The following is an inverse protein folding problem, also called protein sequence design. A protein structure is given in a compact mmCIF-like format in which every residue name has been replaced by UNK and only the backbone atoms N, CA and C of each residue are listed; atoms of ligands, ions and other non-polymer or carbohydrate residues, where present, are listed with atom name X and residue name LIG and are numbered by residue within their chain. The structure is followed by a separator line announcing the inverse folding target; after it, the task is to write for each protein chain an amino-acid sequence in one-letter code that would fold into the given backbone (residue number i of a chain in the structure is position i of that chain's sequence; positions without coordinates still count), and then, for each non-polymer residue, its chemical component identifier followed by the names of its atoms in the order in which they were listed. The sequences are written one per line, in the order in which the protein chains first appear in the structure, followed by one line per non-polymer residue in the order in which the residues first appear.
data_IF_350070954861
#
_entry.id   IF_350070954861
#
_cell.length_a   1.000
_cell.length_b   1.000
_cell.length_c   1.000
_cell.angle_alpha   90.00
_cell.angle_beta   90.00
_cell.angle_gamma   90.00
#
_symmetry.space_group_name_H-M   'P 1'
#
loop_
_entity.id
_entity.type
_entity.pdbx_description
1 polymer ?
#
# COMPACT_ATOMS: atom_id res chain seq x y z
N UNK A 1 3.42 11.37 -24.25
CA UNK A 1 2.84 12.65 -23.96
C UNK A 1 0.96 12.51 -23.41
N UNK A 2 0.70 13.23 -22.00
CA UNK A 2 -0.84 12.65 -21.73
C UNK A 2 -1.74 13.98 -21.73
N UNK A 3 -3.04 13.45 -22.43
CA UNK A 3 -3.78 14.85 -21.88
C UNK A 3 -4.30 14.62 -20.84
N UNK A 4 -4.46 15.76 -19.79
CA UNK A 4 -4.93 16.04 -18.96
C UNK A 4 -6.02 16.92 -18.29
N UNK A 5 -6.85 17.15 -17.97
CA UNK A 5 -8.15 18.08 -17.53
C UNK A 5 -6.92 18.89 -17.04
N UNK A 6 -7.80 20.27 -16.88
CA UNK A 6 -7.06 21.38 -16.23
C UNK A 6 -8.43 21.98 -15.20
N UNK A 7 -7.99 22.86 -14.42
CA UNK A 7 -9.15 23.59 -13.91
C UNK A 7 -9.91 24.37 -15.01
N UNK A 8 -11.53 24.46 -14.98
CA UNK A 8 -12.04 25.98 -16.15
C UNK A 8 -12.28 24.24 -16.79
N UNK A 9 -11.92 23.08 -17.03
CA UNK A 9 -12.73 22.12 -18.13
C UNK A 9 -12.31 21.96 -19.27
N UNK A 10 -11.02 22.43 -19.50
CA UNK A 10 -9.90 22.92 -20.27
C UNK A 10 -9.12 21.26 -20.39
N UNK A 11 -8.49 20.81 -21.95
CA UNK A 11 -7.33 19.64 -22.03
C UNK A 11 -6.02 20.35 -22.41
N UNK A 12 -5.29 19.79 -21.67
CA UNK A 12 -3.64 20.36 -21.49
C UNK A 12 -2.93 18.83 -21.88
N UNK A 13 -1.61 19.23 -23.07
CA UNK A 13 -0.52 18.46 -23.30
C UNK A 13 0.25 18.45 -21.93
N UNK A 14 0.39 17.18 -21.39
CA UNK A 14 1.76 16.97 -19.80
C UNK A 14 2.32 16.08 -20.44
N UNK A 15 3.82 15.71 -19.94
CA UNK A 15 4.99 14.72 -20.07
C UNK A 15 5.15 14.41 -18.44
N UNK A 16 5.66 13.78 -17.99
CA UNK A 16 6.71 13.85 -16.25
C UNK A 16 7.82 14.47 -17.26
N UNK A 17 8.39 14.97 -16.15
CA UNK A 17 9.51 15.92 -16.30
C UNK A 17 10.86 15.57 -15.29
N UNK A 18 10.25 15.10 -13.79
CA UNK A 18 10.97 14.23 -13.34
C UNK A 18 12.33 13.15 -13.56
N UNK A 19 13.44 13.20 -12.64
CA UNK A 19 13.98 11.70 -12.79
C UNK A 19 13.57 10.58 -12.36
N UNK A 20 13.86 9.51 -13.05
CA UNK A 20 13.37 8.12 -12.92
C UNK A 20 13.70 7.92 -11.26
N UNK A 21 13.22 7.34 -10.59
CA UNK A 21 13.48 7.15 -9.14
C UNK A 21 14.18 5.79 -9.44
N UNK A 22 15.07 5.72 -8.09
CA UNK A 22 16.01 4.65 -8.02
C UNK A 22 15.28 3.42 -7.98
N UNK A 23 15.81 2.11 -7.97
CA UNK A 23 15.25 0.80 -7.24
C UNK A 23 15.07 0.71 -5.96
N UNK A 24 14.57 0.39 -5.49
CA UNK A 24 14.50 -0.20 -4.06
C UNK A 24 15.57 -1.37 -3.36
N UNK A 25 16.55 -0.66 -2.64
CA UNK A 25 17.84 -1.23 -2.38
C UNK A 25 17.51 -2.44 -0.78
N UNK A 26 16.57 -2.16 -0.48
CA UNK A 26 16.38 -2.83 0.63
C UNK A 26 16.72 -2.30 2.44
N UNK A 27 17.48 -1.39 1.85
CA UNK A 27 18.33 -0.75 3.07
C UNK A 27 17.86 0.04 4.36
N UNK A 28 16.67 -0.20 5.12
CA UNK A 28 16.43 0.37 6.09
C UNK A 28 17.30 1.71 6.45
N UNK A 29 16.90 2.82 6.98
CA UNK A 29 17.87 4.06 7.76
C UNK A 29 18.38 3.64 8.77
N UNK A 30 19.24 4.07 9.05
CA UNK A 30 20.35 4.08 10.22
C UNK A 30 19.61 5.06 11.37
N UNK A 31 18.77 6.55 10.89
CA UNK A 31 18.62 7.12 11.79
C UNK A 31 17.31 7.78 12.13
N UNK A 32 16.34 7.00 11.47
CA UNK A 32 15.21 6.65 11.80
C UNK A 32 14.34 5.69 11.51
N UNK A 33 13.44 5.22 12.37
CA UNK A 33 12.28 4.00 12.36
C UNK A 33 10.80 4.60 11.30
N UNK A 34 11.13 4.42 9.94
CA UNK A 34 9.72 4.98 8.80
C UNK A 34 8.77 3.97 9.14
N UNK A 35 7.89 4.21 8.96
CA UNK A 35 6.41 2.84 8.52
C UNK A 35 5.71 3.95 7.84
N UNK A 36 5.41 2.84 6.78
CA UNK A 36 4.24 3.20 6.04
C UNK A 36 2.95 2.40 5.89
N UNK A 37 2.01 3.15 6.28
CA UNK A 37 0.74 2.82 7.02
C UNK A 37 0.14 2.10 5.39
N UNK A 38 -0.38 1.06 4.87
CA UNK A 38 -0.14 0.43 3.89
C UNK A 38 -1.78 0.67 3.59
N UNK A 39 -2.10 0.72 1.85
CA UNK A 39 -3.50 0.68 1.72
C UNK A 39 -3.87 -1.14 1.98
N UNK A 40 -5.27 -1.35 1.04
CA UNK A 40 -5.51 -2.84 0.39
C UNK A 40 -5.95 -2.49 -1.06
N UNK A 41 -5.68 -3.65 -1.82
CA UNK A 41 -5.91 -3.35 -2.94
C UNK A 41 -7.67 -4.64 -3.08
N UNK A 42 -8.39 -3.88 -3.46
CA UNK A 42 -9.42 -4.31 -3.73
C UNK A 42 -9.78 -5.80 -4.34
N UNK A 43 -10.49 -6.43 -4.98
CA UNK A 43 -10.60 -8.03 -6.09
C UNK A 43 -11.29 -7.07 -7.11
N UNK A 44 -11.42 -6.53 -7.81
CA UNK A 44 -11.94 -5.98 -8.71
C UNK A 44 -13.12 -7.08 -9.45
N UNK A 45 -12.71 -8.02 -9.85
CA UNK A 45 -13.39 -9.24 -10.40
C UNK A 45 -14.53 -10.40 -9.17
N UNK A 46 -14.26 -9.37 -7.75
CA UNK A 46 -15.14 -10.26 -6.82
C UNK A 46 -16.93 -9.67 -6.65
N UNK A 47 -17.32 -10.44 -6.77
CA UNK A 47 -18.81 -10.31 -6.67
C UNK A 47 -19.35 -9.37 -5.77
N UNK A 48 -19.04 -10.03 -4.57
CA UNK A 48 -18.72 -8.98 -2.92
C UNK A 48 -18.06 -7.58 -3.47
N UNK A 49 -18.78 -6.85 -2.86
CA UNK A 49 -17.60 -5.42 -2.68
C UNK A 49 -17.05 -5.41 -1.33
N UNK A 50 -15.83 -4.50 -1.47
CA UNK A 50 -14.97 -4.46 -0.35
C UNK A 50 -13.97 -5.84 -0.30
N UNK A 51 -13.79 -6.85 -1.28
CA UNK A 51 -13.47 -8.22 -1.30
C UNK A 51 -11.86 -7.76 -1.20
N UNK A 52 -11.04 -7.83 -0.78
CA UNK A 52 -9.31 -8.10 -1.29
C UNK A 52 -8.63 -9.22 -1.94
N UNK A 53 -8.08 -8.23 -2.83
CA UNK A 53 -7.24 -8.91 -3.78
C UNK A 53 -5.94 -9.08 -2.87
N UNK A 54 -5.67 -10.68 -1.71
CA UNK A 54 -4.33 -10.89 -0.96
C UNK A 54 -3.55 -10.70 -1.77
N UNK A 55 -3.10 -11.33 -2.96
CA UNK A 55 -1.62 -11.37 -3.45
C UNK A 55 -0.89 -10.03 -4.01
N UNK A 56 -1.98 -8.82 -4.49
CA UNK A 56 -1.44 -7.92 -4.84
C UNK A 56 -1.36 -7.11 -3.07
N UNK A 57 -2.00 -7.20 -2.36
CA UNK A 57 -2.12 -6.48 -1.07
C UNK A 57 -0.72 -6.89 -0.51
N UNK A 58 -0.43 -8.52 -0.33
CA UNK A 58 1.04 -8.85 0.50
C UNK A 58 2.18 -8.32 -0.66
N UNK A 59 1.88 -8.81 -1.99
CA UNK A 59 2.78 -8.01 -2.79
C UNK A 59 3.21 -6.67 -2.45
N UNK A 60 2.22 -5.95 -1.91
CA UNK A 60 2.98 -4.24 -1.98
C UNK A 60 3.52 -4.04 -0.33
N UNK A 61 3.19 -5.23 0.50
CA UNK A 61 4.39 -4.82 1.53
C UNK A 61 5.37 -5.28 1.50
N UNK A 62 5.61 -6.52 0.24
CA UNK A 62 6.91 -7.01 -0.53
C UNK A 62 7.63 -5.55 -0.45
N UNK A 63 6.75 -4.86 -0.97
CA UNK A 63 7.65 -4.13 -1.90
C UNK A 63 7.96 -2.87 -0.87
N UNK A 64 7.25 -2.18 -0.16
CA UNK A 64 7.68 -1.84 1.43
C UNK A 64 8.78 -1.90 1.82
N UNK A 65 8.64 -3.33 2.39
CA UNK A 65 10.00 -4.04 2.91
C UNK A 65 11.34 -3.68 2.11
N UNK A 66 10.54 -3.75 0.50
CA UNK A 66 11.87 -3.62 -0.30
C UNK A 66 12.81 -2.49 -0.56
N UNK A 67 11.68 -1.32 -0.27
CA UNK A 67 12.38 0.04 0.09
C UNK A 67 12.69 0.16 1.31
N UNK A 68 13.07 -0.61 2.19
CA UNK A 68 13.82 -0.36 3.27
C UNK A 68 12.78 0.22 4.60
N UNK A 69 11.21 0.07 4.57
CA UNK A 69 10.36 0.53 5.40
C UNK A 69 9.76 -0.45 6.28
N UNK A 70 9.14 0.00 7.10
CA UNK A 70 8.08 -0.74 8.02
C UNK A 70 6.70 -0.81 7.45
N UNK A 71 6.32 -2.05 7.74
CA UNK A 71 4.66 -1.95 7.76
C UNK A 71 3.39 -1.98 8.63
N UNK A 72 3.27 -0.72 8.61
CA UNK A 72 1.99 -0.20 9.52
C UNK A 72 0.39 -1.23 9.08
N UNK A 73 0.05 -2.17 9.82
CA UNK A 73 -0.69 -2.57 8.83
C UNK A 73 -2.80 -2.80 9.55
N UNK A 74 -3.58 -2.71 8.79
CA UNK A 74 -4.59 -2.22 9.23
C UNK A 74 -5.10 -0.62 10.09
N UNK A 75 -4.12 0.11 9.65
CA UNK A 75 -4.75 1.31 9.58
C UNK A 75 -5.41 2.27 8.79
N UNK A 76 -6.21 3.50 9.20
CA UNK A 76 -6.59 4.55 8.87
C UNK A 76 -6.41 4.31 6.92
N UNK A 77 -5.54 3.68 6.74
CA UNK A 77 -5.29 4.13 5.27
C UNK A 77 -5.54 2.63 4.47
N UNK A 78 -5.58 1.22 5.51
CA UNK A 78 -6.20 0.57 4.86
C UNK A 78 -7.92 0.31 4.73
N UNK A 79 -8.56 1.55 5.18
CA UNK A 79 -10.10 2.08 5.13
C UNK A 79 -10.82 1.08 6.58
N UNK A 80 -10.06 0.79 7.58
CA UNK A 80 -10.56 -0.18 8.85
C UNK A 80 -12.23 0.77 8.75
N UNK A 81 -12.84 0.17 9.17
CA UNK A 81 -14.14 0.58 9.62
C UNK A 81 -14.75 1.09 9.00
N UNK A 82 -14.56 1.91 7.19
CA UNK A 82 -15.01 2.31 6.18
C UNK A 82 -14.82 1.59 5.15
N UNK A 83 -14.86 0.22 5.52
CA UNK A 83 -14.47 -0.78 4.03
C UNK A 83 -14.64 -1.66 4.21
N UNK A 84 -13.25 -1.73 4.95
CA UNK A 84 -12.58 -2.99 5.75
C UNK A 84 -13.32 -3.31 7.34
N UNK A 85 -14.37 -4.35 7.00
CA UNK A 85 -14.77 -5.17 8.33
C UNK A 85 -14.13 -5.92 9.40
N UNK A 86 -14.14 -6.08 10.17
CA UNK A 86 -13.13 -6.72 11.40
C UNK A 86 -12.97 -8.00 11.09
N UNK A 87 -13.35 -8.96 10.07
CA UNK A 87 -13.42 -10.00 10.24
C UNK A 87 -12.19 -10.29 9.32
N UNK A 88 -12.47 -9.30 8.17
CA UNK A 88 -11.14 -9.31 6.95
C UNK A 88 -9.74 -8.71 7.49
N UNK A 89 -10.13 -7.38 8.25
CA UNK A 89 -9.02 -6.75 8.89
C UNK A 89 -7.64 -7.98 9.57
N UNK A 90 -8.95 -8.70 10.84
CA UNK A 90 -7.88 -9.71 11.36
C UNK A 90 -7.43 -10.49 10.58
N UNK A 91 -8.07 -10.88 9.26
CA UNK A 91 -7.09 -11.80 8.26
C UNK A 91 -5.89 -10.92 7.51
N UNK A 92 -6.12 -9.55 6.96
CA UNK A 92 -4.92 -8.98 6.73
C UNK A 92 -3.75 -8.96 7.99
N UNK A 93 -3.85 -8.55 9.03
CA UNK A 93 -3.08 -8.65 10.13
C UNK A 93 -2.36 -9.99 10.20
N UNK A 94 -3.06 -11.35 10.49
CA UNK A 94 -2.72 -12.73 10.43
C UNK A 94 -1.83 -12.70 9.23
N UNK A 95 -2.53 -12.21 7.66
CA UNK A 95 -1.51 -12.78 7.10
C UNK A 95 0.06 -11.82 6.76
N UNK A 96 0.11 -10.68 6.99
CA UNK A 96 1.21 -9.53 6.78
C UNK A 96 1.73 -10.17 7.83
N UNK A 97 1.67 -10.46 9.05
CA UNK A 97 2.11 -10.66 10.33
C UNK A 97 2.86 -12.27 9.63
N UNK A 98 2.46 -13.09 9.06
CA UNK A 98 3.33 -14.72 8.47
C UNK A 98 4.20 -14.23 7.14
N UNK A 99 3.46 -13.21 6.62
CA UNK A 99 4.49 -12.71 5.65
C UNK A 99 5.79 -11.89 6.30
N UNK A 100 5.61 -10.86 7.13
CA UNK A 100 6.88 -10.27 7.68
C UNK A 100 8.55 -11.09 7.85
N UNK A 101 8.29 -12.53 8.19
CA UNK A 101 9.51 -13.43 8.45
C UNK A 101 10.80 -12.39 9.05
N UNK A 102 10.90 -11.49 9.92
CA UNK A 102 11.25 -10.69 10.63
C UNK A 102 11.50 -9.75 10.12
N UNK A 103 11.08 -8.84 9.17
CA UNK A 103 10.70 -7.92 8.95
C UNK A 103 10.13 -6.61 9.54
N UNK A 104 9.87 -5.68 9.66
CA UNK A 104 9.76 -4.75 10.93
C UNK A 104 8.04 -4.01 10.22
N UNK A 105 7.19 -4.99 10.93
CA UNK A 105 5.88 -4.43 11.11
C UNK A 105 5.21 -3.88 12.43
N UNK A 106 3.88 -3.30 12.10
CA UNK A 106 2.99 -2.87 13.39
C UNK A 106 1.71 -3.44 12.59
N UNK A 107 0.68 -3.53 13.49
CA UNK A 107 -0.45 -3.70 13.66
C UNK A 107 -1.85 -2.93 14.12
N UNK A 108 -2.55 -2.18 13.54
CA UNK A 108 -3.97 -1.59 14.51
C UNK A 108 -4.79 -2.62 15.04
N UNK A 109 -4.63 -2.73 16.17
CA UNK A 109 -5.53 -3.60 16.71
C UNK A 109 -6.27 -2.18 17.65
#
# INVERSE_FOLDING_TARGET
MLVLPVPGGGLQNWSPSGPPLPAPDGTPSSTRIAYAAAHVVADALADEPYSVDWDTTLAFREHLWACGLGVAEAMDTAQRGMGLDWATTRQLVTRTGAAAAGRRWCAGV
#
